data_IF_283096948553
#
_entry.id   IF_283096948553
#
_cell.length_a   1.000
_cell.length_b   1.000
_cell.length_c   1.000
_cell.angle_alpha   90.00
_cell.angle_beta   90.00
_cell.angle_gamma   90.00
#
_symmetry.space_group_name_H-M   'P 1'
#
loop_
_entity.id
_entity.type
_entity.pdbx_description
1 polymer ?
#
# COMPACT_ATOMS: atom_id res chain seq x y z
N UNK A 1 13.33 3.75 1.79
CA UNK A 1 13.95 5.20 2.60
C UNK A 1 13.35 4.38 4.00
N UNK A 2 13.87 4.10 4.65
CA UNK A 2 14.20 3.71 6.52
C UNK A 2 12.99 4.58 7.22
N UNK A 3 11.88 3.36 8.26
CA UNK A 3 11.05 4.30 8.64
C UNK A 3 11.40 5.68 9.85
N UNK A 4 12.55 5.31 10.52
CA UNK A 4 13.22 6.84 11.14
C UNK A 4 13.17 7.91 10.24
N UNK A 5 13.82 7.97 8.94
CA UNK A 5 13.74 8.82 7.68
C UNK A 5 12.50 9.49 7.91
N UNK A 6 11.35 8.53 7.14
CA UNK A 6 10.33 8.63 6.95
C UNK A 6 9.62 9.87 7.68
N UNK A 7 9.67 9.41 8.94
CA UNK A 7 9.52 10.70 10.02
C UNK A 7 10.19 12.18 9.88
N UNK A 8 10.82 12.65 9.06
CA UNK A 8 11.64 13.68 8.50
C UNK A 8 11.31 14.38 7.39
N UNK A 9 10.30 13.36 6.96
CA UNK A 9 9.55 13.86 5.26
C UNK A 9 8.72 15.18 5.87
N UNK A 10 8.61 16.53 6.03
CA UNK A 10 8.05 17.23 6.11
C UNK A 10 6.57 16.94 6.20
N UNK A 11 5.96 16.73 5.15
CA UNK A 11 4.96 16.17 4.35
C UNK A 11 4.27 15.23 4.48
N UNK A 12 5.17 13.90 4.91
CA UNK A 12 4.27 12.80 5.20
C UNK A 12 3.73 12.09 6.06
N UNK A 13 2.69 11.69 6.24
CA UNK A 13 1.51 11.90 7.75
C UNK A 13 1.43 10.08 7.77
N UNK A 14 1.96 9.76 9.17
CA UNK A 14 1.37 8.25 9.27
C UNK A 14 -0.32 8.40 10.10
N UNK A 15 -0.90 7.94 9.84
CA UNK A 15 -2.53 7.63 9.80
C UNK A 15 -2.59 6.36 10.54
N UNK A 16 -2.75 6.16 11.65
CA UNK A 16 -3.05 4.61 12.30
C UNK A 16 -4.59 4.67 12.71
N UNK A 17 -4.87 3.01 12.31
CA UNK A 17 -6.46 2.87 12.79
C UNK A 17 -6.91 2.03 13.44
N UNK A 18 -7.72 1.23 14.44
CA UNK A 18 -7.60 0.03 15.22
C UNK A 18 -9.57 -0.59 15.10
N UNK A 19 -9.83 -0.80 14.00
CA UNK A 19 -11.11 -1.29 13.85
C UNK A 19 -11.49 -2.20 14.96
N UNK A 20 -12.36 -1.71 15.75
CA UNK A 20 -13.42 -2.79 16.60
C UNK A 20 -14.10 -3.58 16.42
N UNK A 21 -14.58 -4.63 15.68
CA UNK A 21 -15.49 -5.50 15.56
C UNK A 21 -16.15 -5.52 14.40
N UNK A 22 -15.91 -4.46 13.21
CA UNK A 22 -16.78 -3.81 12.06
C UNK A 22 -15.63 -4.48 10.75
N UNK A 23 -16.75 -4.02 9.80
CA UNK A 23 -16.17 -4.50 8.25
C UNK A 23 -14.85 -3.42 7.96
N UNK A 24 -14.09 -4.08 7.84
CA UNK A 24 -12.83 -2.17 7.56
C UNK A 24 -13.06 -1.82 6.04
N UNK A 25 -13.48 -2.66 5.13
CA UNK A 25 -13.84 -1.97 3.91
C UNK A 25 -14.89 -0.75 4.40
N UNK A 26 -16.04 -1.15 5.37
CA UNK A 26 -16.49 0.22 5.61
C UNK A 26 -16.15 1.30 6.40
N UNK A 27 -15.37 0.58 7.23
CA UNK A 27 -14.66 1.64 7.95
C UNK A 27 -13.61 2.82 7.01
N UNK A 28 -13.28 2.08 6.34
CA UNK A 28 -11.55 2.91 5.21
C UNK A 28 -12.91 3.52 4.50
N UNK A 29 -13.77 3.47 3.51
CA UNK A 29 -14.74 3.72 2.70
C UNK A 29 -14.83 5.23 2.91
N UNK A 30 -14.76 6.07 3.95
CA UNK A 30 -14.97 7.41 4.08
C UNK A 30 -13.50 8.25 4.03
N UNK A 31 -12.66 7.67 4.32
CA UNK A 31 -11.36 8.03 3.78
C UNK A 31 -10.68 7.63 2.66
N UNK A 32 -11.37 6.72 2.09
CA UNK A 32 -10.63 6.66 0.36
C UNK A 32 -11.75 7.78 -0.82
N UNK A 33 -12.40 7.80 -0.02
CA UNK A 33 -13.09 9.16 -0.85
C UNK A 33 -12.65 9.83 -0.87
N UNK A 34 -12.40 10.66 1.04
CA UNK A 34 -11.83 11.96 0.89
C UNK A 34 -10.31 12.28 0.13
N UNK A 35 -9.17 11.18 0.14
CA UNK A 35 -8.38 11.52 -0.03
C UNK A 35 -8.21 11.06 -2.20
N UNK A 36 -9.29 10.50 -2.36
CA UNK A 36 -9.61 10.62 -3.55
C UNK A 36 -9.61 12.01 -4.36
N UNK A 37 -10.72 12.73 -3.52
CA UNK A 37 -10.53 14.45 -3.59
C UNK A 37 -9.21 15.24 -3.54
N UNK A 38 -8.80 14.38 -2.40
CA UNK A 38 -7.32 15.67 -2.38
C UNK A 38 -6.30 15.03 -3.44
N UNK A 39 -6.11 14.07 -4.35
CA UNK A 39 -5.62 13.56 -5.04
C UNK A 39 -5.71 14.53 -6.38
N UNK A 40 -7.00 14.80 -6.67
CA UNK A 40 -7.17 15.72 -7.20
C UNK A 40 -6.35 17.28 -6.98
N UNK A 41 -6.35 17.67 -5.77
CA UNK A 41 -6.39 18.47 -5.50
C UNK A 41 -7.36 19.49 -5.08
N UNK A 42 -7.25 20.43 -3.75
CA UNK A 42 -7.81 20.80 -3.02
C UNK A 42 -7.52 22.34 -2.42
N UNK A 43 -8.28 23.08 -2.84
CA UNK A 43 -7.79 24.78 -1.73
C UNK A 43 -7.96 24.67 -0.25
N UNK A 44 -7.26 24.99 0.53
CA UNK A 44 -7.44 24.36 1.96
C UNK A 44 -6.89 25.89 2.87
N UNK A 45 -7.78 26.67 3.20
CA UNK A 45 -7.07 27.49 4.35
C UNK A 45 -6.03 26.86 5.48
N UNK A 46 -5.02 27.31 5.20
CA UNK A 46 -3.86 27.18 6.16
C UNK A 46 -3.27 28.32 6.53
N UNK A 47 -3.92 28.28 7.98
CA UNK A 47 -3.28 29.94 8.59
C UNK A 47 -3.54 31.09 8.08
N UNK A 48 -4.52 30.92 7.69
CA UNK A 48 -5.08 32.52 6.40
C UNK A 48 -4.88 32.65 5.49
N UNK A 49 -4.09 31.79 5.11
CA UNK A 49 -3.33 31.32 3.45
C UNK A 49 -4.55 30.13 2.34
N UNK A 50 -4.91 30.34 1.19
CA UNK A 50 -5.28 29.62 0.45
C UNK A 50 -4.36 28.91 -0.27
N UNK A 51 -4.14 27.76 0.06
CA UNK A 51 -2.86 26.88 -0.31
C UNK A 51 -3.77 25.74 -1.74
N UNK A 52 -3.24 25.12 -2.76
CA UNK A 52 -3.22 24.56 -3.08
C UNK A 52 -2.53 23.30 -2.52
N UNK A 53 -3.93 22.09 -2.10
CA UNK A 53 -3.01 20.72 -1.50
C UNK A 53 -3.15 19.95 -2.24
N UNK A 54 -2.26 19.21 -2.72
CA UNK A 54 -2.53 17.40 -3.05
C UNK A 54 -1.78 16.38 -2.16
N UNK A 55 -2.47 15.17 -2.27
CA UNK A 55 -1.90 14.06 -0.99
C UNK A 55 -2.35 13.11 -2.25
N UNK A 56 -1.64 11.45 -1.53
CA UNK A 56 -1.72 10.62 -2.21
C UNK A 56 -1.29 9.35 -1.42
N UNK A 57 -2.07 8.47 -1.75
CA UNK A 57 -1.82 6.99 -0.32
C UNK A 57 0.11 6.77 -1.23
N UNK A 58 0.90 6.64 0.13
CA UNK A 58 1.98 5.79 0.06
C UNK A 58 2.34 4.76 0.24
N UNK A 59 2.37 3.94 1.02
CA UNK A 59 2.50 2.84 1.77
C UNK A 59 1.49 2.58 2.89
N UNK A 60 0.41 1.03 2.48
CA UNK A 60 0.26 0.52 3.50
C UNK A 60 0.64 -0.29 3.96
N UNK A 61 0.19 -0.28 5.70
CA UNK A 61 1.58 -1.17 6.63
C UNK A 61 0.04 -1.89 7.60
N UNK A 62 0.35 -3.12 8.02
CA UNK A 62 -0.80 -3.80 8.96
C UNK A 62 0.05 -4.81 10.10
N UNK A 63 0.28 -4.73 10.96
CA UNK A 63 1.04 -5.81 12.16
C UNK A 63 -0.19 -7.09 12.10
N UNK A 64 -1.29 -7.49 11.74
CA UNK A 64 -1.86 -8.77 11.55
C UNK A 64 -1.66 -9.33 9.99
N UNK A 65 -1.97 -10.23 10.11
CA UNK A 65 -2.04 -11.04 8.79
C UNK A 65 -3.65 -10.64 7.74
N UNK A 66 -4.21 -10.27 8.60
CA UNK A 66 -5.79 -9.88 8.20
C UNK A 66 -5.20 -8.58 7.19
N UNK A 67 -3.99 -7.48 7.81
CA UNK A 67 -3.44 -6.42 6.93
C UNK A 67 -3.30 -6.71 5.70
N UNK A 68 -2.78 -8.08 5.57
CA UNK A 68 -2.19 -8.15 3.77
C UNK A 68 -2.83 -8.40 2.83
N UNK A 69 -4.57 -8.78 3.55
CA UNK A 69 -5.83 -8.74 2.77
C UNK A 69 -6.20 -7.01 2.07
N UNK A 70 -5.42 -5.76 2.72
CA UNK A 70 -5.86 -4.48 2.80
C UNK A 70 -4.68 -4.16 2.17
N UNK A 71 -3.58 -3.79 2.41
CA UNK A 71 -2.23 -4.10 1.13
C UNK A 71 -2.36 -4.59 0.74
N UNK A 72 -2.89 -5.67 -0.85
CA UNK A 72 -3.13 -6.59 -1.55
C UNK A 72 -2.01 -7.27 -1.76
N UNK A 73 -1.60 -7.61 -0.51
CA UNK A 73 -0.20 -8.36 -0.17
C UNK A 73 -0.87 -10.58 -0.35
N UNK A 74 -0.07 -11.06 -0.71
CA UNK A 74 -0.48 -12.57 -0.28
C UNK A 74 -0.21 -13.13 0.97
N UNK A 75 -1.05 -13.33 1.40
CA UNK A 75 -0.34 -14.06 3.20
C UNK A 75 0.65 -14.34 3.35
N UNK A 76 1.42 -14.84 4.75
CA UNK A 76 2.57 -15.11 5.49
C UNK A 76 3.20 -16.14 4.92
N UNK A 77 2.35 -17.28 4.19
CA UNK A 77 3.15 -18.61 3.48
C UNK A 77 3.84 -17.85 1.62
N UNK A 78 3.51 -17.05 1.44
CA UNK A 78 4.13 -16.57 -0.04
C UNK A 78 5.41 -16.60 0.11
N UNK A 79 6.20 -17.36 -0.82
CA UNK A 79 7.39 -16.64 -1.16
C UNK A 79 7.84 -14.67 -1.09
N UNK A 80 6.99 -13.73 -0.95
CA UNK A 80 6.66 -12.62 -0.93
C UNK A 80 5.49 -12.19 -0.48
N UNK A 81 5.34 -12.39 0.88
CA UNK A 81 4.18 -12.32 1.64
C UNK A 81 4.02 -11.07 2.40
N UNK A 82 5.45 -10.70 2.26
CA UNK A 82 6.06 -9.28 3.26
C UNK A 82 4.77 -8.21 2.87
N UNK A 83 4.13 -7.35 3.55
CA UNK A 83 3.43 -6.14 3.46
C UNK A 83 3.92 -4.59 3.00
N UNK A 84 5.59 -5.05 4.23
CA UNK A 84 6.58 -4.11 4.33
C UNK A 84 7.57 -3.84 2.74
N UNK A 85 7.57 -4.86 2.66
CA UNK A 85 8.91 -5.23 1.43
C UNK A 85 8.29 -6.71 0.33
N UNK A 86 9.50 -6.12 -0.65
CA UNK A 86 9.31 -7.80 -1.83
C UNK A 86 10.58 -8.17 -1.59
N UNK A 87 10.87 -8.54 -0.14
CA UNK A 87 12.22 -9.63 0.19
C UNK A 87 11.53 -11.28 -0.23
N UNK A 88 12.28 -12.24 -0.23
CA UNK A 88 11.65 -13.73 -0.33
C UNK A 88 11.85 -13.70 0.86
N UNK A 89 10.42 -14.65 1.06
CA UNK A 89 10.64 -15.15 3.02
C UNK A 89 12.27 -15.75 3.53
N UNK A 90 12.89 -16.43 2.71
CA UNK A 90 14.45 -17.23 2.87
C UNK A 90 15.25 -16.52 3.15
N UNK A 91 15.38 -15.13 2.61
CA UNK A 91 16.23 -14.15 2.82
C UNK A 91 15.41 -12.79 4.36
N UNK A 92 14.46 -13.33 4.66
CA UNK A 92 14.23 -12.52 6.45
C UNK A 92 15.10 -12.37 7.04
N UNK A 93 16.03 -13.33 7.67
CA UNK A 93 16.77 -13.06 8.26
C UNK A 93 18.06 -12.26 7.77
N UNK A 94 18.56 -12.68 6.24
CA UNK A 94 19.57 -11.81 5.87
C UNK A 94 19.76 -10.28 6.50
N UNK A 95 20.31 -9.56 7.36
CA UNK A 95 20.86 -8.22 8.07
C UNK A 95 20.83 -7.76 7.12
N UNK A 96 22.15 -7.89 5.42
CA UNK A 96 22.38 -6.98 4.33
C UNK A 96 21.04 -6.29 3.25
N UNK A 97 20.50 -6.80 3.64
CA UNK A 97 18.95 -6.39 3.07
C UNK A 97 18.82 -4.72 2.70
N UNK A 98 18.83 -4.31 1.76
CA UNK A 98 18.21 -2.81 1.55
C UNK A 98 16.82 -2.45 1.67
N UNK A 99 16.61 -2.63 2.78
CA UNK A 99 14.84 -2.32 3.04
C UNK A 99 14.36 -1.51 2.39
N UNK A 100 15.60 -0.03 2.32
CA UNK A 100 14.67 1.19 1.82
C UNK A 100 14.22 0.73 -0.44
N UNK A 101 15.31 0.37 -0.14
CA UNK A 101 14.97 -0.39 -2.01
C UNK A 101 13.99 -1.46 -2.32
N UNK A 102 13.92 -2.17 -1.30
CA UNK A 102 12.89 -3.48 -1.57
C UNK A 102 11.58 -3.11 -0.82
N UNK A 103 11.34 -1.91 -0.01
CA UNK A 103 9.96 -1.62 0.70
C UNK A 103 9.12 -1.43 -1.06
N UNK A 104 7.86 -1.75 -0.20
CA UNK A 104 6.35 -1.53 -1.21
C UNK A 104 5.87 -0.58 -1.14
N UNK A 105 6.13 0.31 -2.13
CA UNK A 105 5.98 1.56 -2.49
C UNK A 105 4.40 1.57 -3.49
N UNK A 106 3.58 1.91 -2.85
CA UNK A 106 2.24 2.25 -3.62
C UNK A 106 2.54 2.34 -5.45
N UNK A 107 3.58 3.31 -5.77
CA UNK A 107 3.86 3.72 -7.41
C UNK A 107 4.37 2.18 -7.84
N UNK A 108 5.50 1.99 -7.44
CA UNK A 108 5.88 0.57 -7.39
C UNK A 108 4.81 -0.61 -7.62
N UNK A 109 3.80 -0.88 -6.52
CA UNK A 109 3.17 -2.27 -6.48
C UNK A 109 1.80 -1.80 -7.34
N UNK A 110 1.69 -0.46 -7.87
CA UNK A 110 0.42 -0.03 -8.50
C UNK A 110 0.92 -0.68 -10.04
N UNK A 111 2.13 -0.23 -10.72
CA UNK A 111 3.11 -1.05 -11.34
C UNK A 111 2.58 -2.38 -11.93
N UNK A 112 2.86 -3.06 -10.65
CA UNK A 112 2.97 -4.60 -10.60
C UNK A 112 1.68 -5.22 -10.88
N UNK A 113 0.71 -4.43 -10.17
CA UNK A 113 -1.15 -4.92 -10.26
C UNK A 113 -1.31 -4.56 -12.11
N UNK A 114 -0.73 -3.54 -12.60
CA UNK A 114 -0.88 -3.02 -13.80
C UNK A 114 -0.48 -4.08 -14.71
N UNK A 115 0.19 -4.85 -14.53
CA UNK A 115 1.20 -6.14 -15.10
C UNK A 115 0.20 -7.16 -14.98
N UNK A 116 -0.07 -7.69 -13.82
CA UNK A 116 -0.91 -8.11 -13.21
C UNK A 116 -2.29 -8.56 -14.01
N UNK A 117 -2.90 -7.39 -14.19
CA UNK A 117 -4.18 -6.93 -14.78
C UNK A 117 -4.46 -7.01 -15.88
N UNK A 118 -3.15 -6.85 -17.20
CA UNK A 118 -2.96 -7.09 -18.39
C UNK A 118 -3.02 -8.20 -18.68
N UNK A 119 -2.96 -9.16 -17.98
CA UNK A 119 -2.39 -10.51 -18.10
C UNK A 119 -4.22 -11.34 -18.68
N UNK A 120 -4.02 -11.88 -19.93
CA UNK A 120 -5.70 -12.36 -20.34
C UNK A 120 -5.51 -14.00 -19.81
N UNK A 121 -4.92 -14.84 -19.35
CA UNK A 121 -5.45 -15.87 -18.24
C UNK A 121 -5.39 -15.58 -16.74
N UNK A 122 -5.97 -16.21 -16.22
CA UNK A 122 -6.09 -16.51 -14.88
C UNK A 122 -5.18 -17.20 -14.64
N UNK A 123 -4.14 -18.57 -15.22
CA UNK A 123 -3.36 -18.92 -14.95
C UNK A 123 -2.14 -18.44 -14.82
N UNK A 124 -1.82 -17.25 -16.32
CA UNK A 124 -0.28 -16.08 -15.91
C UNK A 124 -1.30 -15.24 -15.24
N UNK A 125 -2.23 -14.63 -14.65
CA UNK A 125 -2.22 -13.81 -13.49
C UNK A 125 -2.06 -14.81 -12.03
N UNK A 126 -2.02 -15.63 -11.51
CA UNK A 126 -1.63 -16.27 -10.97
C UNK A 126 -0.08 -16.61 -10.80
N UNK A 127 0.37 -16.90 -11.58
CA UNK A 127 2.12 -16.90 -12.11
C UNK A 127 2.47 -15.23 -11.45
N UNK A 128 1.77 -14.76 -11.81
CA UNK A 128 2.46 -13.43 -11.91
C UNK A 128 2.00 -12.36 -10.26
N UNK A 129 0.87 -12.95 -9.90
CA UNK A 129 0.29 -13.14 -8.43
C UNK A 129 1.47 -13.16 -7.63
N UNK A 130 2.20 -14.45 -7.62
CA UNK A 130 2.65 -15.22 -7.03
C UNK A 130 4.09 -15.08 -6.94
N UNK A 131 5.03 -14.34 -8.37
CA UNK A 131 5.73 -13.63 -8.28
C UNK A 131 6.09 -12.16 -7.57
N UNK A 132 5.26 -11.66 -7.79
CA UNK A 132 4.81 -10.19 -6.98
C UNK A 132 4.89 -10.40 -5.62
N UNK A 133 4.32 -11.61 -5.14
CA UNK A 133 3.75 -11.43 -3.88
C UNK A 133 2.37 -10.76 -3.36
N UNK A 134 1.53 -10.40 -4.94
CA UNK A 134 0.40 -9.69 -4.84
C UNK A 134 -0.81 -9.99 -4.91
N UNK A 135 -1.87 -10.03 -4.32
CA UNK A 135 -3.47 -10.45 -4.76
C UNK A 135 -4.25 -10.54 -6.04
N UNK A 136 -4.67 -11.20 -6.83
CA UNK A 136 -5.40 -11.01 -8.07
C UNK A 136 -6.51 -9.86 -7.72
N UNK A 137 -7.26 -10.49 -5.98
CA UNK A 137 -8.33 -9.33 -6.12
C UNK A 137 -8.06 -8.31 -5.33
N UNK A 138 -8.38 -7.22 -5.83
CA UNK A 138 -8.32 -5.50 -5.57
C UNK A 138 -8.52 -5.32 -4.18
N UNK A 139 -7.98 -4.64 -2.79
CA UNK A 139 -8.37 -4.20 -2.18
C UNK A 139 -9.09 -2.54 -1.94
N UNK A 140 -10.00 -2.14 -1.24
CA UNK A 140 -10.66 -1.17 -1.48
C UNK A 140 -9.74 0.57 -1.47
N UNK A 141 -8.77 0.52 -0.87
CA UNK A 141 -7.53 1.11 -1.47
C UNK A 141 -7.37 1.16 -2.92
N UNK A 142 -7.16 -0.06 -3.74
CA UNK A 142 -6.88 0.43 -5.08
C UNK A 142 -7.99 1.22 -5.72
N UNK A 143 -9.20 1.35 -5.28
CA UNK A 143 -9.61 2.52 -5.94
C UNK A 143 -9.41 3.88 -5.88
N UNK A 144 -8.45 3.68 -5.25
CA UNK A 144 -7.60 5.44 -5.29
C UNK A 144 -6.91 5.69 -6.34
N UNK A 145 -6.44 4.57 -7.04
CA UNK A 145 -6.18 4.61 -8.71
C UNK A 145 -7.00 5.43 -9.57
#
# INVERSE_FOLDING_TARGET
MPANLRKLVKNHFVIGFISFRGNFDEFICPFVEELKQLKKGKIMNVQGRDVWVIAGLGVVTADLPQGNDLAGVLRHRASKGCCTCSINKDLHTDLNQDFALLSRYNQITDSEFAQINNEHTISRKKQMSSKYGLRIKQSILDELK
#
